data_IF_479104020873
#
_entry.id   IF_479104020873
#
_cell.length_a   1.000
_cell.length_b   1.000
_cell.length_c   1.000
_cell.angle_alpha   90.00
_cell.angle_beta   90.00
_cell.angle_gamma   90.00
#
_symmetry.space_group_name_H-M   'P 1'
#
loop_
_entity.id
_entity.type
_entity.pdbx_description
1 polymer ?
#
# COMPACT_ATOMS: atom_id res chain seq x y z
N UNK A 1 23.69 5.88 27.36
CA UNK A 1 23.25 7.23 26.52
C UNK A 1 23.55 6.96 25.01
N UNK A 2 23.24 7.06 24.14
CA UNK A 2 23.90 7.08 23.03
C UNK A 2 24.69 8.94 22.37
N UNK A 3 25.78 8.68 22.13
CA UNK A 3 26.68 10.09 22.21
C UNK A 3 25.93 10.78 20.98
N UNK A 4 24.96 11.83 20.93
CA UNK A 4 24.05 12.25 20.08
C UNK A 4 25.37 13.36 19.28
N UNK A 5 26.09 12.54 18.29
CA UNK A 5 26.56 13.64 17.52
C UNK A 5 26.44 14.12 16.53
N UNK A 6 27.09 15.64 17.26
CA UNK A 6 26.10 16.75 16.61
C UNK A 6 26.83 17.24 15.20
N UNK A 7 25.77 17.37 14.39
CA UNK A 7 25.45 17.48 12.86
C UNK A 7 26.35 18.71 12.53
N UNK A 8 27.24 18.34 11.15
CA UNK A 8 28.21 19.29 10.92
C UNK A 8 27.36 20.16 10.46
N UNK A 9 28.34 21.55 9.89
CA UNK A 9 27.72 22.41 9.15
C UNK A 9 27.05 22.16 7.98
N UNK A 10 27.30 21.14 7.07
CA UNK A 10 27.18 20.24 5.42
C UNK A 10 25.74 19.93 6.18
N UNK A 11 26.14 18.96 6.85
CA UNK A 11 24.63 18.50 7.47
C UNK A 11 23.54 19.07 7.78
N UNK A 12 23.39 20.38 8.27
CA UNK A 12 22.46 21.05 8.63
C UNK A 12 21.98 21.55 7.08
N UNK A 13 22.91 21.88 6.26
CA UNK A 13 22.51 23.24 4.75
C UNK A 13 22.29 22.08 3.93
N UNK A 14 22.90 21.14 3.69
CA UNK A 14 22.24 19.74 2.95
C UNK A 14 20.76 19.07 3.28
N UNK A 15 20.12 19.44 4.41
CA UNK A 15 19.03 18.65 4.84
C UNK A 15 18.08 19.12 4.34
N UNK A 16 16.84 18.30 3.97
CA UNK A 16 15.45 18.42 3.93
C UNK A 16 14.52 18.68 5.23
N UNK A 17 13.32 18.78 5.27
CA UNK A 17 13.09 19.58 6.09
C UNK A 17 12.55 18.48 6.68
N UNK A 18 12.43 17.19 7.01
CA UNK A 18 11.81 15.75 7.43
C UNK A 18 13.20 15.68 7.79
N UNK A 19 14.10 15.68 7.57
CA UNK A 19 15.65 15.53 8.20
C UNK A 19 15.82 16.69 9.91
N UNK A 20 15.91 18.04 9.09
CA UNK A 20 15.94 19.09 9.88
C UNK A 20 14.73 18.78 11.16
N UNK A 21 13.22 18.37 10.82
CA UNK A 21 12.49 18.04 11.76
C UNK A 21 13.20 17.09 12.78
N UNK A 22 13.80 15.84 12.28
CA UNK A 22 14.26 14.74 13.53
C UNK A 22 15.62 15.09 14.34
N UNK A 23 16.24 16.12 13.65
CA UNK A 23 17.47 17.32 15.01
C UNK A 23 16.71 17.52 15.60
N UNK A 24 15.78 18.34 15.19
CA UNK A 24 14.97 18.96 15.90
C UNK A 24 14.15 18.77 17.26
N UNK A 25 13.85 17.20 16.78
CA UNK A 25 13.01 16.32 18.12
C UNK A 25 14.07 15.53 19.05
N UNK A 26 15.13 15.22 18.09
CA UNK A 26 16.60 14.73 19.04
C UNK A 26 17.57 15.68 19.92
N UNK A 27 17.10 17.18 19.49
CA UNK A 27 17.61 18.32 20.72
C UNK A 27 16.49 18.25 21.14
N UNK A 28 15.54 18.57 21.47
CA UNK A 28 14.08 17.98 22.36
C UNK A 28 14.20 17.44 23.36
N UNK A 29 14.68 16.19 22.95
CA UNK A 29 14.40 14.87 23.41
C UNK A 29 15.44 15.42 24.69
N UNK A 30 16.87 15.34 24.36
CA UNK A 30 17.86 15.54 24.99
C UNK A 30 18.15 17.20 25.75
N UNK A 31 17.11 18.21 25.55
CA UNK A 31 16.96 19.05 26.23
C UNK A 31 16.16 18.24 27.53
N UNK A 32 15.04 17.68 27.67
CA UNK A 32 13.86 17.19 28.12
C UNK A 32 15.01 16.02 29.43
N UNK A 33 15.87 15.32 28.56
CA UNK A 33 16.16 14.39 29.35
C UNK A 33 17.17 15.49 30.76
N UNK A 34 17.39 16.25 30.30
CA UNK A 34 18.62 17.14 30.84
C UNK A 34 17.81 18.02 31.94
N UNK A 35 16.50 17.87 32.12
CA UNK A 35 15.33 19.23 32.73
C UNK A 35 15.90 20.23 32.74
N UNK A 36 16.20 20.66 31.59
CA UNK A 36 16.24 22.26 31.11
C UNK A 36 14.63 22.37 31.25
N UNK A 37 14.72 23.75 32.37
CA UNK A 37 13.39 24.31 31.75
C UNK A 37 12.82 24.38 30.68
N UNK A 38 11.14 24.23 30.18
CA UNK A 38 10.94 24.49 29.21
C UNK A 38 10.84 25.14 27.79
N UNK A 39 11.43 26.72 28.65
CA UNK A 39 11.60 27.87 27.89
C UNK A 39 12.74 27.80 26.02
N UNK A 40 13.02 26.66 26.08
CA UNK A 40 14.04 26.86 25.15
C UNK A 40 13.88 25.07 24.40
N UNK A 41 13.05 24.89 24.05
CA UNK A 41 12.73 23.74 22.78
C UNK A 41 12.51 24.67 21.71
N UNK A 42 13.26 23.78 20.88
CA UNK A 42 13.26 24.49 19.26
C UNK A 42 11.89 24.28 19.15
N UNK A 43 11.24 25.08 17.64
CA UNK A 43 10.24 25.14 17.68
C UNK A 43 10.50 24.01 15.99
N UNK A 44 9.31 23.53 15.51
CA UNK A 44 9.17 22.34 13.95
C UNK A 44 8.85 23.58 13.25
N UNK A 45 8.16 24.20 13.45
CA UNK A 45 6.91 25.31 12.57
C UNK A 45 8.11 26.34 11.74
N UNK A 46 7.91 26.88 10.55
CA UNK A 46 8.33 27.44 9.74
C UNK A 46 9.01 26.87 8.52
N UNK A 47 9.73 27.96 8.01
CA UNK A 47 10.54 27.40 6.52
C UNK A 47 11.56 26.91 6.94
N UNK A 48 12.26 26.03 5.70
CA UNK A 48 13.73 25.26 5.82
C UNK A 48 14.36 26.04 6.18
N UNK A 49 14.84 27.20 6.05
CA UNK A 49 15.97 28.25 6.54
C UNK A 49 15.90 28.55 7.88
N UNK A 50 14.46 29.13 8.51
CA UNK A 50 14.52 28.98 10.08
C UNK A 50 14.57 28.31 10.37
N UNK A 51 14.45 26.42 10.27
CA UNK A 51 14.61 25.46 10.92
C UNK A 51 16.51 24.72 10.43
N UNK A 52 17.19 25.62 9.79
CA UNK A 52 18.92 25.27 10.04
C UNK A 52 19.24 26.81 10.56
N UNK A 53 18.52 27.52 10.13
CA UNK A 53 18.88 28.59 11.26
C UNK A 53 18.85 28.39 12.99
N UNK A 54 17.79 27.92 13.16
CA UNK A 54 17.63 27.21 15.00
C UNK A 54 18.65 26.48 15.54
N UNK A 55 18.31 24.95 14.17
CA UNK A 55 20.07 23.89 14.64
C UNK A 55 20.84 24.73 14.88
N UNK A 56 21.82 25.64 14.09
CA UNK A 56 22.78 26.22 13.67
C UNK A 56 23.12 26.76 14.85
N UNK A 57 22.13 28.06 15.34
CA UNK A 57 22.49 28.72 16.47
C UNK A 57 22.32 27.68 17.66
N UNK A 58 21.65 26.77 18.36
CA UNK A 58 21.70 26.26 18.84
C UNK A 58 23.02 25.39 18.93
N UNK A 59 23.60 24.69 17.72
CA UNK A 59 25.18 23.94 17.62
C UNK A 59 26.25 25.03 17.95
N UNK A 60 26.18 26.21 17.69
CA UNK A 60 27.05 27.22 17.99
C UNK A 60 27.76 27.27 16.05
N UNK A 61 26.77 26.81 15.11
CA UNK A 61 27.13 26.58 14.09
C UNK A 61 27.38 28.06 12.97
N UNK A 62 28.16 28.92 12.31
CA UNK A 62 27.30 29.85 11.35
C UNK A 62 27.81 29.35 9.63
N UNK A 63 26.55 29.71 9.39
CA UNK A 63 25.75 28.92 8.12
C UNK A 63 26.38 30.25 6.86
N UNK A 64 27.08 31.06 7.32
CA UNK A 64 27.29 32.08 6.16
C UNK A 64 28.78 31.78 5.88
N UNK A 65 29.56 30.58 6.37
CA UNK A 65 31.10 30.28 5.61
C UNK A 65 30.56 29.06 4.64
N UNK A 66 31.41 29.17 3.92
CA UNK A 66 31.17 28.31 2.65
C UNK A 66 31.53 26.61 3.63
N UNK A 67 30.29 25.99 3.64
CA UNK A 67 31.03 24.86 4.19
C UNK A 67 31.03 23.78 2.87
N UNK A 68 32.86 23.23 2.65
CA UNK A 68 33.33 22.63 1.84
C UNK A 68 32.27 20.93 1.68
N UNK A 69 32.13 20.46 0.52
CA UNK A 69 31.16 18.86 0.81
C UNK A 69 32.57 18.24 1.23
N UNK A 70 31.96 17.37 2.23
CA UNK A 70 33.33 16.35 2.48
C UNK A 70 33.65 15.65 1.45
N UNK A 71 35.00 15.67 1.55
CA UNK A 71 35.82 14.39 0.78
C UNK A 71 35.35 13.20 0.39
N UNK A 72 34.74 12.91 1.66
CA UNK A 72 34.51 11.12 1.31
C UNK A 72 33.17 11.09 1.53
N UNK A 73 31.96 10.59 0.72
CA UNK A 73 30.49 10.71 0.86
C UNK A 73 30.61 9.56 1.96
N UNK A 74 29.28 9.93 3.20
CA UNK A 74 28.95 8.84 4.62
C UNK A 74 28.20 8.16 3.89
N UNK A 75 29.06 6.85 4.48
CA UNK A 75 27.93 5.92 4.07
C UNK A 75 26.30 6.60 4.42
N UNK A 76 25.52 5.86 3.17
CA UNK A 76 23.94 6.41 4.03
C UNK A 76 23.56 5.17 4.89
N UNK A 77 22.65 6.26 5.94
CA UNK A 77 22.10 5.31 7.03
C UNK A 77 21.60 4.14 6.39
N UNK A 78 21.63 2.97 6.51
CA UNK A 78 21.11 2.32 6.04
C UNK A 78 19.33 2.31 6.98
N UNK A 79 18.00 2.28 6.13
CA UNK A 79 16.61 2.21 6.44
C UNK A 79 16.35 1.15 6.72
N UNK A 80 15.66 1.50 7.71
CA UNK A 80 14.68 0.33 8.63
C UNK A 80 14.28 -0.86 7.46
N UNK A 81 13.65 -0.41 6.68
CA UNK A 81 13.36 -0.88 5.41
C UNK A 81 13.88 -1.79 4.60
N UNK A 82 15.41 -0.82 4.21
CA UNK A 82 16.64 -1.53 3.65
C UNK A 82 17.44 -3.26 3.95
N UNK A 83 16.68 -3.05 5.73
CA UNK A 83 17.21 -4.09 6.82
C UNK A 83 16.07 -4.74 6.94
N UNK A 84 14.84 -4.77 6.84
CA UNK A 84 13.88 -5.87 6.62
C UNK A 84 14.03 -6.13 5.25
N UNK A 85 14.20 -5.39 4.57
CA UNK A 85 14.16 -6.15 2.80
C UNK A 85 15.74 -7.14 2.87
N UNK A 86 16.57 -6.85 3.60
CA UNK A 86 17.89 -8.07 3.63
C UNK A 86 17.20 -8.72 4.57
N UNK A 87 16.58 -8.28 5.53
CA UNK A 87 16.15 -9.88 6.29
C UNK A 87 14.98 -10.79 5.80
N UNK A 88 14.23 -10.01 4.89
CA UNK A 88 13.38 -10.96 3.74
C UNK A 88 13.93 -12.02 2.80
N UNK A 89 14.66 -11.12 2.18
CA UNK A 89 15.73 -11.78 1.45
C UNK A 89 16.74 -12.96 1.32
N UNK A 90 17.44 -12.61 3.43
CA UNK A 90 18.31 -13.57 3.85
C UNK A 90 17.26 -14.62 4.15
N UNK A 91 15.93 -14.74 4.89
CA UNK A 91 15.24 -15.78 4.95
C UNK A 91 14.48 -16.57 3.63
N UNK A 92 14.62 -16.09 2.43
CA UNK A 92 14.03 -16.58 1.16
C UNK A 92 15.04 -17.33 0.87
N UNK A 93 16.53 -16.74 0.62
CA UNK A 93 17.59 -17.68 0.90
C UNK A 93 17.38 -19.18 1.52
N UNK A 94 17.30 -18.86 2.83
CA UNK A 94 17.31 -20.06 3.29
C UNK A 94 16.42 -20.80 3.50
N UNK A 95 15.24 -20.57 2.97
CA UNK A 95 13.87 -21.42 2.55
C UNK A 95 14.30 -22.05 1.21
N UNK A 96 14.86 -21.19 0.25
CA UNK A 96 15.74 -21.89 -1.21
C UNK A 96 16.45 -22.83 -0.69
N UNK A 97 17.31 -22.72 0.15
CA UNK A 97 18.40 -24.05 0.49
C UNK A 97 17.91 -24.74 1.27
N UNK A 98 16.68 -25.01 2.12
CA UNK A 98 15.88 -26.22 2.49
C UNK A 98 15.17 -26.45 1.87
N UNK A 99 14.65 -26.07 0.91
CA UNK A 99 14.08 -26.45 -0.39
C UNK A 99 14.52 -27.93 -1.19
N UNK A 100 16.07 -27.11 -1.77
CA UNK A 100 17.04 -28.08 -2.49
C UNK A 100 17.48 -29.16 -1.37
N UNK A 101 17.87 -29.18 -0.45
CA UNK A 101 18.14 -30.02 0.77
C UNK A 101 17.24 -31.13 0.76
N UNK A 102 15.80 -30.65 0.88
CA UNK A 102 14.48 -31.58 0.83
C UNK A 102 13.98 -32.19 -0.19
N UNK A 103 14.32 -32.12 -1.22
CA UNK A 103 14.61 -32.15 -2.63
C UNK A 103 15.79 -33.99 -3.03
N UNK A 104 17.19 -33.08 -2.45
CA UNK A 104 18.22 -33.42 -2.63
C UNK A 104 17.69 -35.51 -1.51
N UNK A 105 16.80 -34.62 -0.54
CA UNK A 105 16.95 -36.20 0.28
C UNK A 105 15.50 -36.82 0.08
N UNK A 106 15.28 -36.56 -1.49
CA UNK A 106 14.21 -37.53 -1.66
C UNK A 106 12.38 -37.14 -1.16
N UNK A 107 12.31 -36.14 -0.45
CA UNK A 107 10.95 -35.72 0.35
C UNK A 107 10.70 -34.48 0.07
N UNK A 108 9.39 -34.73 0.28
CA UNK A 108 8.28 -33.84 -0.08
C UNK A 108 8.43 -32.11 0.69
N UNK A 109 9.17 -31.39 -0.17
CA UNK A 109 9.19 -29.98 0.58
C UNK A 109 7.87 -29.40 0.81
N UNK A 110 7.48 -29.10 1.99
CA UNK A 110 6.56 -28.45 2.86
C UNK A 110 6.47 -26.96 2.91
N UNK A 111 6.04 -25.81 2.66
CA UNK A 111 6.05 -24.50 2.85
C UNK A 111 5.57 -24.20 3.71
N UNK A 112 4.52 -24.74 4.65
CA UNK A 112 3.68 -24.62 5.71
C UNK A 112 4.18 -25.52 6.88
N UNK A 113 4.98 -25.33 7.61
CA UNK A 113 5.14 -26.15 8.68
C UNK A 113 4.36 -25.17 9.55
N UNK A 114 3.22 -25.48 9.50
CA UNK A 114 2.30 -25.84 10.75
C UNK A 114 3.02 -26.56 11.72
N UNK A 115 3.91 -26.12 12.21
CA UNK A 115 4.74 -26.78 13.30
C UNK A 115 3.90 -26.39 14.71
N UNK A 116 2.33 -26.91 14.51
CA UNK A 116 1.05 -26.38 15.38
C UNK A 116 0.87 -27.51 14.28
N UNK A 117 1.27 -29.04 14.45
CA UNK A 117 0.17 -30.41 14.83
C UNK A 117 -0.87 -29.98 15.31
N UNK A 118 -0.74 -29.23 16.52
CA UNK A 118 -1.66 -28.61 17.61
C UNK A 118 -2.70 -27.80 17.67
N UNK A 119 -2.86 -27.25 16.24
CA UNK A 119 -4.27 -26.32 15.55
C UNK A 119 -5.25 -27.59 15.94
N UNK A 120 -6.24 -27.32 17.29
CA UNK A 120 -7.35 -27.72 17.34
C UNK A 120 -8.16 -27.83 16.31
N UNK A 121 -8.02 -28.77 15.58
CA UNK A 121 -8.78 -29.44 14.42
C UNK A 121 -10.37 -29.34 15.52
N UNK A 122 -11.40 -28.82 14.74
CA UNK A 122 -12.75 -28.89 15.59
C UNK A 122 -12.82 -30.78 16.15
N UNK A 123 -12.85 -30.76 17.24
CA UNK A 123 -12.97 -32.34 17.78
C UNK A 123 -14.03 -33.08 17.08
N UNK A 124 -13.72 -34.25 16.34
CA UNK A 124 -14.49 -35.36 15.79
C UNK A 124 -16.33 -34.91 16.36
N UNK A 125 -16.76 -34.77 17.53
CA UNK A 125 -18.02 -34.29 18.49
C UNK A 125 -18.29 -33.18 17.68
N UNK A 126 -17.67 -32.14 17.22
CA UNK A 126 -18.22 -31.33 16.93
C UNK A 126 -18.33 -31.28 15.12
N UNK A 127 -17.29 -31.66 14.30
CA UNK A 127 -17.37 -31.65 13.22
C UNK A 127 -18.35 -32.77 12.67
N UNK A 128 -18.83 -33.82 12.87
CA UNK A 128 -19.66 -34.36 12.83
C UNK A 128 -20.98 -33.98 12.55
N UNK A 129 -21.51 -33.09 13.65
CA UNK A 129 -23.01 -33.21 13.63
C UNK A 129 -22.86 -31.90 12.48
N UNK A 130 -21.84 -31.34 12.40
CA UNK A 130 -21.91 -29.61 11.06
C UNK A 130 -22.02 -30.73 9.79
N UNK A 131 -21.71 -31.83 9.74
CA UNK A 131 -21.78 -32.36 8.59
C UNK A 131 -22.78 -32.89 8.17
N UNK A 132 -23.44 -33.09 8.99
CA UNK A 132 -24.56 -33.57 9.28
C UNK A 132 -25.96 -32.56 8.85
N UNK A 133 -25.29 -31.18 9.21
CA UNK A 133 -26.36 -30.02 9.20
C UNK A 133 -26.43 -29.44 7.78
N UNK A 134 -25.44 -29.85 7.27
CA UNK A 134 -24.00 -29.13 5.92
C UNK A 134 -23.46 -30.13 4.73
N UNK A 135 -24.61 -31.04 4.37
CA UNK A 135 -23.91 -32.00 3.40
C UNK A 135 -23.04 -31.44 2.42
N UNK A 136 -23.70 -30.50 1.79
CA UNK A 136 -22.96 -29.62 0.71
C UNK A 136 -22.09 -28.99 1.23
N UNK A 137 -21.93 -28.60 2.17
CA UNK A 137 -20.33 -27.42 2.35
C UNK A 137 -19.22 -28.03 3.03
N UNK A 138 -18.44 -27.42 2.47
CA UNK A 138 -17.14 -27.68 3.14
C UNK A 138 -16.63 -26.85 4.44
N UNK A 139 -16.52 -27.60 5.58
CA UNK A 139 -16.06 -26.94 6.67
C UNK A 139 -14.47 -27.02 6.85
N UNK A 140 -13.95 -25.57 6.85
CA UNK A 140 -12.65 -25.54 7.05
C UNK A 140 -12.22 -26.19 8.09
N UNK A 141 -11.05 -27.06 8.22
CA UNK A 141 -10.44 -27.60 9.49
C UNK A 141 -9.99 -26.68 9.62
N UNK A 142 -9.48 -25.79 9.68
CA UNK A 142 -9.10 -24.75 10.29
C UNK A 142 -9.88 -23.60 11.23
N UNK A 143 -10.25 -23.94 12.65
CA UNK A 143 -10.88 -23.33 13.38
C UNK A 143 -11.10 -21.99 13.09
N UNK A 144 -12.53 -21.41 13.30
CA UNK A 144 -12.55 -19.76 14.07
C UNK A 144 -12.13 -19.70 15.33
N UNK A 145 -11.12 -18.85 15.89
CA UNK A 145 -10.86 -18.74 17.17
C UNK A 145 -11.35 -19.18 18.26
N UNK A 146 -10.33 -20.21 18.80
CA UNK A 146 -10.77 -21.31 19.98
C UNK A 146 -11.93 -20.60 20.98
N UNK A 147 -11.74 -19.71 21.19
CA UNK A 147 -12.87 -19.09 22.21
C UNK A 147 -14.41 -18.77 21.69
N UNK A 148 -14.50 -19.62 20.51
CA UNK A 148 -16.19 -19.95 19.99
C UNK A 148 -16.70 -21.03 20.05
N UNK A 149 -16.20 -22.28 20.99
CA UNK A 149 -16.29 -23.61 20.67
C UNK A 149 -17.60 -23.85 20.67
N UNK A 150 -17.98 -23.50 22.46
CA UNK A 150 -19.35 -23.35 23.25
C UNK A 150 -20.25 -23.08 22.69
N UNK A 151 -19.98 -21.73 21.63
CA UNK A 151 -20.88 -20.82 21.09
C UNK A 151 -21.63 -21.97 19.87
N UNK A 152 -20.41 -22.56 19.61
CA UNK A 152 -20.50 -23.50 18.04
C UNK A 152 -21.35 -24.73 18.34
N UNK A 153 -21.05 -25.38 19.22
CA UNK A 153 -21.72 -26.74 20.24
C UNK A 153 -23.19 -25.84 20.40
N UNK A 154 -23.28 -24.77 21.17
CA UNK A 154 -24.88 -24.42 21.41
C UNK A 154 -25.84 -24.26 20.52
N UNK A 155 -25.02 -23.87 19.12
CA UNK A 155 -25.54 -23.33 18.13
C UNK A 155 -26.13 -24.53 17.34
N UNK A 156 -25.11 -25.77 17.54
CA UNK A 156 -25.38 -26.95 16.77
C UNK A 156 -26.86 -27.79 17.72
N UNK A 157 -26.48 -27.77 18.95
CA UNK A 157 -27.40 -28.42 19.52
C UNK A 157 -29.16 -27.66 19.18
N UNK A 158 -28.94 -26.10 19.36
CA UNK A 158 -30.36 -25.59 18.95
C UNK A 158 -30.52 -25.43 17.44
N UNK A 159 -29.89 -25.63 16.77
CA UNK A 159 -30.41 -26.44 15.21
C UNK A 159 -30.81 -27.62 15.37
N UNK A 160 -30.25 -28.41 15.42
CA UNK A 160 -31.11 -29.85 15.45
C UNK A 160 -32.49 -29.83 15.98
N UNK A 161 -32.64 -29.05 17.22
CA UNK A 161 -33.64 -28.61 18.11
C UNK A 161 -34.91 -28.27 17.12
N UNK A 162 -34.56 -27.65 15.59
CA UNK A 162 -35.23 -27.13 14.69
C UNK A 162 -35.15 -25.42 14.95
N UNK A 163 -34.19 -25.01 15.60
CA UNK A 163 -34.16 -23.12 15.59
C UNK A 163 -33.22 -23.02 14.65
N UNK A 164 -34.48 -22.51 13.75
CA UNK A 164 -34.05 -21.69 12.60
C UNK A 164 -32.88 -20.14 12.58
N UNK A 165 -33.04 -20.14 14.07
CA UNK A 165 -32.15 -18.48 14.15
C UNK A 165 -30.82 -18.99 14.30
N UNK A 166 -30.19 -20.07 15.04
CA UNK A 166 -29.03 -20.83 15.14
C UNK A 166 -28.75 -21.43 13.76
N UNK A 167 -29.64 -22.01 12.98
CA UNK A 167 -29.18 -22.54 11.40
C UNK A 167 -28.42 -21.45 10.55
N UNK A 168 -29.16 -20.60 10.57
CA UNK A 168 -28.63 -19.57 9.78
C UNK A 168 -27.28 -18.68 10.79
N UNK A 169 -26.88 -18.64 11.80
CA UNK A 169 -25.84 -18.20 12.41
C UNK A 169 -24.71 -19.43 11.93
N UNK A 170 -25.16 -20.65 11.85
CA UNK A 170 -24.05 -21.37 11.92
C UNK A 170 -23.94 -21.04 10.06
N UNK A 171 -24.98 -21.53 9.12
CA UNK A 171 -24.73 -21.04 8.01
C UNK A 171 -24.05 -19.38 7.35
N UNK A 172 -24.06 -18.92 8.52
CA UNK A 172 -22.95 -17.53 8.12
C UNK A 172 -21.74 -17.76 8.53
N UNK A 173 -21.47 -18.71 9.36
CA UNK A 173 -19.77 -18.93 10.01
C UNK A 173 -19.54 -19.49 8.53
N UNK A 174 -20.40 -20.74 8.21
CA UNK A 174 -19.21 -21.72 7.24
C UNK A 174 -20.25 -21.19 5.67
N UNK A 175 -19.91 -20.73 4.91
CA UNK A 175 -19.94 -20.13 3.48
C UNK A 175 -20.20 -21.41 2.43
N UNK A 176 -21.06 -21.35 1.59
CA UNK A 176 -20.90 -22.68 0.99
C UNK A 176 -19.66 -22.47 -0.48
N UNK A 177 -19.22 -23.46 -0.80
CA UNK A 177 -17.81 -23.46 -1.22
C UNK A 177 -18.02 -22.84 -2.95
N UNK A 178 -18.95 -22.75 -3.08
CA UNK A 178 -19.21 -21.66 -4.43
C UNK A 178 -19.07 -20.60 -4.19
N UNK A 179 -19.20 -19.99 -3.52
CA UNK A 179 -19.10 -18.31 -2.63
C UNK A 179 -17.91 -17.86 -2.46
N UNK A 180 -17.10 -18.04 -3.96
CA UNK A 180 -15.69 -17.29 -3.66
C UNK A 180 -16.21 -15.79 -2.78
N UNK A 181 -14.94 -15.31 -2.04
CA UNK A 181 -14.92 -14.41 -1.40
C UNK A 181 -14.92 -13.05 -2.22
N UNK A 182 -16.52 -12.39 -2.60
CA UNK A 182 -16.51 -11.06 -2.86
C UNK A 182 -15.76 -10.29 -1.41
N UNK A 183 -14.65 -10.18 -1.37
CA UNK A 183 -14.08 -9.11 -0.54
C UNK A 183 -14.99 -7.93 -0.48
N UNK A 184 -16.10 -7.89 0.00
CA UNK A 184 -16.71 -6.33 0.41
C UNK A 184 -16.15 -5.72 1.68
N UNK A 185 -15.66 -4.67 0.92
CA UNK A 185 -15.43 -3.41 1.64
C UNK A 185 -16.81 -3.01 2.55
N UNK A 186 -16.34 -3.11 4.60
CA UNK A 186 -17.21 -2.91 5.02
C UNK A 186 -17.75 -1.00 4.63
N UNK A 187 -18.71 -0.90 4.75
CA UNK A 187 -19.55 0.61 3.94
C UNK A 187 -20.21 1.06 5.33
N UNK A 188 -19.66 1.45 6.28
CA UNK A 188 -19.48 2.93 5.94
C UNK A 188 -20.51 3.60 5.53
N UNK A 189 -22.12 3.30 5.71
CA UNK A 189 -23.40 3.89 5.27
C UNK A 189 -23.30 5.38 5.68
N UNK A 190 -22.99 6.33 5.25
CA UNK A 190 -23.46 8.01 5.95
C UNK A 190 -24.63 8.63 4.64
N UNK A 191 -25.57 9.01 5.24
CA UNK A 191 -26.86 9.86 4.44
C UNK A 191 -26.57 10.76 3.70
N UNK A 192 -27.16 11.20 3.01
CA UNK A 192 -26.87 12.53 1.99
C UNK A 192 -27.90 13.59 2.16
N UNK A 193 -27.92 14.88 2.78
CA UNK A 193 -28.18 15.75 3.70
C UNK A 193 -28.34 16.53 1.82
N UNK A 194 -29.88 16.81 1.78
CA UNK A 194 -30.13 17.63 0.58
C UNK A 194 -30.27 18.94 0.86
N UNK A 195 -29.60 19.87 0.35
CA UNK A 195 -29.94 21.58 0.30
C UNK A 195 -30.15 22.06 -1.05
N UNK A 196 -31.63 22.71 -0.77
CA UNK A 196 -31.58 22.95 -1.78
C UNK A 196 -31.33 24.89 -1.83
N UNK A 197 -30.83 25.28 -3.40
CA UNK A 197 -30.36 26.75 -3.55
C UNK A 197 -31.10 27.48 -4.80
N UNK A 198 -31.29 27.97 -4.40
CA UNK A 198 -32.61 29.53 -4.98
C UNK A 198 -31.86 30.05 -6.09
N UNK A 199 -32.80 30.29 -6.88
CA UNK A 199 -32.29 31.20 -8.30
C UNK A 199 -31.64 33.04 -7.98
N UNK A 200 -30.85 33.50 -8.82
CA UNK A 200 -30.85 35.08 -9.26
C UNK A 200 -30.59 35.01 -10.42
N UNK A 201 -31.03 36.01 -11.15
CA UNK A 201 -29.94 35.84 -12.47
C UNK A 201 -29.45 36.67 -12.59
N UNK A 202 -28.39 36.80 -14.13
CA UNK A 202 -28.16 38.19 -14.56
C UNK A 202 -28.51 38.36 -16.07
N UNK A 203 -28.85 39.54 -16.27
CA UNK A 203 -28.38 40.70 -17.38
C UNK A 203 -27.78 40.18 -18.56
N UNK A 204 -28.04 41.10 -19.75
CA UNK A 204 -28.26 40.78 -21.17
C UNK A 204 -26.48 41.21 -21.71
N UNK A 205 -26.11 40.76 -23.13
CA UNK A 205 -25.44 41.23 -23.78
C UNK A 205 -23.62 40.78 -23.69
N UNK A 206 -23.31 40.62 -24.85
CA UNK A 206 -23.37 40.80 -26.04
C UNK A 206 -23.07 39.20 -27.26
N UNK A 207 -23.16 39.77 -28.30
CA UNK A 207 -23.74 38.96 -29.71
C UNK A 207 -22.03 38.83 -30.27
N UNK A 208 -21.08 37.48 -30.17
CA UNK A 208 -20.65 37.16 -31.46
C UNK A 208 -20.41 35.55 -31.60
N UNK A 209 -21.21 34.83 -32.20
CA UNK A 209 -21.34 33.64 -31.95
C UNK A 209 -20.19 32.95 -33.37
N UNK A 210 -19.22 32.48 -33.03
CA UNK A 210 -18.54 31.19 -33.95
C UNK A 210 -18.89 29.87 -34.47
N UNK A 211 -18.81 29.03 -35.55
CA UNK A 211 -19.64 27.91 -35.84
C UNK A 211 -20.01 27.56 -35.13
N UNK A 212 -20.67 27.17 -34.08
CA UNK A 212 -20.31 26.10 -33.16
C UNK A 212 -20.91 24.54 -34.14
N UNK A 213 -19.76 23.89 -34.35
CA UNK A 213 -20.41 22.38 -34.71
C UNK A 213 -20.95 21.92 -33.48
N UNK A 214 -22.08 21.90 -33.39
CA UNK A 214 -23.09 21.04 -32.18
C UNK A 214 -22.39 19.27 -32.82
N UNK A 215 -20.84 18.79 -32.46
CA UNK A 215 -21.15 17.88 -32.02
C UNK A 215 -21.98 16.87 -30.24
N UNK A 216 -22.82 15.89 -30.62
CA UNK A 216 -24.08 15.64 -29.37
C UNK A 216 -23.17 15.06 -28.41
N UNK A 217 -23.36 15.92 -27.22
CA UNK A 217 -22.75 15.40 -26.32
C UNK A 217 -22.64 14.13 -25.94
N UNK A 218 -21.46 13.64 -25.52
CA UNK A 218 -21.26 11.83 -25.60
C UNK A 218 -22.16 10.78 -24.57
N UNK A 219 -23.27 10.17 -24.67
CA UNK A 219 -24.25 9.72 -24.32
C UNK A 219 -23.13 9.03 -23.03
N UNK A 220 -24.27 9.14 -21.63
CA UNK A 220 -23.33 8.44 -20.68
C UNK A 220 -22.95 7.32 -20.74
N UNK A 221 -23.63 6.40 -21.47
CA UNK A 221 -23.44 4.86 -21.65
C UNK A 221 -21.45 4.91 -22.34
N UNK A 222 -21.65 5.72 -23.68
CA UNK A 222 -20.21 5.78 -24.63
C UNK A 222 -19.37 6.45 -23.34
N UNK A 223 -19.43 7.12 -22.10
CA UNK A 223 -18.66 7.52 -21.35
C UNK A 223 -18.22 6.05 -19.86
N UNK A 224 -18.92 5.59 -19.85
CA UNK A 224 -19.02 4.26 -19.45
C UNK A 224 -18.29 2.96 -19.61
N UNK A 225 -18.39 3.06 -21.33
CA UNK A 225 -18.27 2.10 -22.29
C UNK A 225 -16.40 2.59 -22.32
N UNK A 226 -16.25 3.66 -22.48
CA UNK A 226 -14.52 3.98 -22.37
C UNK A 226 -13.70 4.08 -21.48
N UNK A 227 -14.11 4.30 -20.13
CA UNK A 227 -14.03 3.64 -18.75
C UNK A 227 -13.67 2.00 -18.95
N UNK A 228 -14.44 1.46 -19.03
CA UNK A 228 -14.28 0.54 -18.97
C UNK A 228 -12.91 -0.36 -19.96
N UNK A 229 -12.97 0.11 -20.80
CA UNK A 229 -12.01 -0.21 -22.16
C UNK A 229 -10.58 0.11 -21.92
N UNK A 230 -9.97 1.27 -21.18
CA UNK A 230 -9.01 1.95 -20.20
C UNK A 230 -8.96 0.90 -19.27
N UNK A 231 -9.65 0.24 -18.25
CA UNK A 231 -9.18 -0.50 -17.33
C UNK A 231 -8.70 -1.63 -17.90
N UNK A 232 -9.58 -2.15 -18.46
CA UNK A 232 -9.33 -3.76 -19.27
C UNK A 232 -7.59 -3.20 -19.85
N UNK A 233 -7.58 -2.43 -20.98
CA UNK A 233 -6.17 -2.09 -21.14
C UNK A 233 -4.73 -2.20 -19.94
N UNK A 234 -5.48 -1.75 -19.26
CA UNK A 234 -4.78 -1.86 -17.69
C UNK A 234 -4.55 -3.32 -17.02
N UNK A 235 -5.38 -4.05 -17.04
CA UNK A 235 -5.69 -5.08 -16.48
C UNK A 235 -4.74 -6.46 -17.10
N UNK A 236 -4.26 -6.69 -18.10
CA UNK A 236 -3.91 -7.21 -19.16
C UNK A 236 -2.44 -7.74 -19.40
N UNK A 237 -1.60 -7.34 -19.07
CA UNK A 237 -0.26 -7.74 -19.05
C UNK A 237 0.40 -8.73 -18.06
N UNK A 238 0.13 -9.60 -18.38
CA UNK A 238 0.38 -11.36 -17.42
C UNK A 238 1.84 -11.24 -17.14
N UNK A 239 2.95 -10.62 -17.68
CA UNK A 239 4.20 -10.29 -17.83
C UNK A 239 4.58 -8.90 -17.28
N UNK A 240 6.35 -8.41 -17.18
CA UNK A 240 7.19 -7.49 -17.00
C UNK A 240 6.95 -6.63 -18.00
N UNK A 241 7.50 -7.64 -18.94
CA UNK A 241 7.79 -6.89 -20.65
C UNK A 241 6.43 -6.58 -21.16
N UNK A 242 5.12 -6.87 -21.19
CA UNK A 242 3.89 -6.37 -21.27
C UNK A 242 3.71 -4.88 -20.42
N UNK A 243 3.99 -4.57 -19.30
CA UNK A 243 4.25 -3.64 -18.38
C UNK A 243 4.97 -2.64 -18.75
N UNK A 244 5.84 -3.15 -19.13
CA UNK A 244 7.15 -1.96 -19.75
C UNK A 244 6.80 -1.14 -20.91
N UNK A 245 6.39 -1.89 -22.03
CA UNK A 245 5.93 -1.91 -23.43
C UNK A 245 4.68 -0.79 -23.23
N UNK A 246 3.44 -0.89 -22.36
CA UNK A 246 2.65 0.07 -22.23
C UNK A 246 3.47 0.88 -21.59
N UNK A 247 4.28 1.36 -21.03
CA UNK A 247 5.02 2.86 -20.68
C UNK A 247 5.34 3.24 -22.11
N UNK A 248 6.32 2.56 -22.19
CA UNK A 248 7.23 2.78 -24.09
C UNK A 248 6.07 3.49 -25.33
N UNK A 249 4.78 2.81 -25.17
CA UNK A 249 4.09 3.14 -26.19
C UNK A 249 2.77 4.56 -25.73
N UNK A 250 3.54 5.02 -24.39
CA UNK A 250 2.68 5.71 -23.87
C UNK A 250 1.18 5.80 -23.45
N UNK A 251 0.80 4.37 -23.20
CA UNK A 251 -0.47 4.13 -22.73
C UNK A 251 -0.55 4.73 -21.45
N UNK A 252 0.66 4.57 -20.21
CA UNK A 252 0.44 4.42 -19.08
C UNK A 252 0.17 6.10 -18.90
N UNK A 253 0.91 6.80 -19.58
CA UNK A 253 1.29 8.22 -20.11
C UNK A 253 -0.14 9.16 -20.07
N UNK A 254 -0.95 7.90 -20.96
CA UNK A 254 -2.43 8.75 -21.75
C UNK A 254 -3.14 8.65 -20.41
N UNK A 255 -3.35 7.40 -20.02
CA UNK A 255 -4.19 7.43 -18.82
C UNK A 255 -3.77 8.00 -17.60
N UNK A 256 -2.68 8.39 -16.85
CA UNK A 256 -2.46 9.44 -15.79
C UNK A 256 -2.53 11.09 -16.67
N UNK A 257 -2.52 11.29 -17.57
CA UNK A 257 -3.09 12.60 -18.50
C UNK A 257 -4.58 12.64 -18.19
N UNK A 258 -5.33 11.15 -18.32
CA UNK A 258 -6.97 11.55 -18.55
C UNK A 258 -7.72 11.20 -17.24
N UNK A 259 -6.73 10.68 -16.06
CA UNK A 259 -7.40 10.13 -14.52
C UNK A 259 -6.77 10.38 -13.53
N UNK A 260 -5.45 10.90 -13.35
CA UNK A 260 -4.65 11.72 -12.78
C UNK A 260 -4.80 12.54 -12.37
N UNK A 261 -4.22 12.57 -11.30
CA UNK A 261 -4.71 14.30 -10.08
C UNK A 261 -3.73 15.35 -10.92
N UNK A 262 -4.90 16.54 -11.77
CA UNK A 262 -4.13 17.88 -12.34
C UNK A 262 -4.86 18.96 -11.13
N UNK A 263 -3.56 19.66 -11.18
CA UNK A 263 -4.21 20.99 -10.73
C UNK A 263 -5.30 21.83 -10.76
N UNK A 264 -5.55 21.79 -9.98
CA UNK A 264 -7.01 22.67 -9.72
C UNK A 264 -8.07 21.86 -9.73
N UNK A 265 -8.37 20.36 -10.44
CA UNK A 265 -9.20 19.49 -10.58
C UNK A 265 -9.13 18.53 -9.43
N UNK A 266 -10.46 18.18 -8.74
CA UNK A 266 -10.56 16.58 -8.46
C UNK A 266 -10.35 15.30 -9.12
N UNK A 267 -9.23 14.39 -8.20
CA UNK A 267 -8.88 13.49 -8.29
C UNK A 267 -10.14 12.52 -9.01
N UNK A 268 -10.36 11.98 -10.40
CA UNK A 268 -11.31 10.73 -10.64
C UNK A 268 -11.37 9.99 -10.15
N UNK A 269 -12.77 9.27 -10.00
CA UNK A 269 -12.85 8.13 -8.69
C UNK A 269 -12.06 7.02 -9.40
N UNK A 270 -11.86 6.98 -10.46
CA UNK A 270 -11.20 6.03 -10.98
C UNK A 270 -10.17 5.47 -10.78
N UNK A 271 -9.13 6.53 -10.83
CA UNK A 271 -7.64 6.78 -10.36
C UNK A 271 -7.77 6.45 -9.16
N UNK A 272 -8.21 5.83 -8.43
CA UNK A 272 -8.28 5.25 -6.74
C UNK A 272 -7.58 3.74 -7.18
N UNK A 273 -8.61 3.26 -7.93
CA UNK A 273 -8.27 2.00 -8.39
C UNK A 273 -7.00 1.76 -9.66
N UNK A 274 -7.01 2.71 -10.32
CA UNK A 274 -5.70 2.49 -11.47
C UNK A 274 -4.29 3.02 -11.20
N UNK A 275 -4.78 4.23 -10.22
CA UNK A 275 -3.18 5.20 -9.60
C UNK A 275 -1.71 4.25 -9.03
N UNK A 276 -1.94 3.31 -8.34
CA UNK A 276 -1.20 2.19 -7.64
C UNK A 276 -0.78 0.90 -9.14
N UNK A 277 -1.25 0.94 -10.20
CA UNK A 277 -0.65 0.01 -11.05
C UNK A 277 0.40 1.19 -12.08
N UNK A 278 -0.46 2.17 -12.40
CA UNK A 278 0.09 3.64 -13.09
C UNK A 278 1.60 3.68 -12.24
N UNK A 279 1.59 4.13 -11.38
CA UNK A 279 2.97 4.37 -10.75
C UNK A 279 3.76 3.51 -10.38
N UNK A 280 3.45 2.00 -10.58
CA UNK A 280 4.45 0.63 -10.62
C UNK A 280 4.95 0.79 -11.80
N UNK A 281 4.20 0.83 -12.81
CA UNK A 281 4.42 0.67 -14.13
C UNK A 281 5.55 1.42 -14.60
N UNK A 282 5.68 2.99 -14.54
CA UNK A 282 6.53 3.96 -14.12
C UNK A 282 7.54 3.65 -13.62
N UNK A 283 7.59 3.28 -12.62
CA UNK A 283 8.69 2.85 -11.49
C UNK A 283 9.32 1.73 -12.13
N UNK A 284 8.63 0.91 -12.61
CA UNK A 284 9.73 -0.36 -13.11
C UNK A 284 10.17 -0.06 -14.88
N UNK A 285 9.56 1.20 -15.32
CA UNK A 285 10.11 1.73 -16.63
C UNK A 285 11.56 2.52 -16.16
N UNK A 286 11.49 3.01 -14.81
CA UNK A 286 12.37 4.14 -14.55
C UNK A 286 13.90 3.59 -14.19
N UNK A 287 13.41 2.18 -13.88
CA UNK A 287 14.59 1.48 -13.18
C UNK A 287 15.13 0.43 -13.95
N UNK A 288 14.68 0.31 -14.85
CA UNK A 288 14.79 -0.65 -16.58
C UNK A 288 16.13 0.82 -17.12
N UNK A 289 15.43 1.96 -17.18
CA UNK A 289 16.15 2.97 -18.11
C UNK A 289 17.45 3.10 -16.84
N UNK A 290 17.37 3.68 -15.46
CA UNK A 290 18.51 3.81 -15.06
C UNK A 290 20.59 2.80 -14.47
N UNK A 291 18.97 1.81 -14.36
CA UNK A 291 20.01 0.99 -13.90
C UNK A 291 20.36 0.05 -14.47
N UNK A 292 19.44 -0.65 -15.71
CA UNK A 292 19.88 -1.35 -17.24
C UNK A 292 20.34 -0.71 -18.40
N UNK A 293 20.07 0.35 -18.02
CA UNK A 293 20.53 1.72 -19.17
C UNK A 293 19.55 1.52 -20.59
N UNK A 294 18.23 0.80 -20.43
CA UNK A 294 17.42 0.70 -21.65
C UNK A 294 17.53 -0.43 -21.57
N UNK A 295 18.26 -1.49 -21.63
CA UNK A 295 18.50 -2.95 -21.87
C UNK A 295 17.39 -4.28 -21.38
N UNK A 296 16.22 -3.83 -22.05
CA UNK A 296 14.63 -5.00 -21.55
C UNK A 296 15.21 -6.02 -21.50
N UNK A 297 16.30 -7.06 -22.53
CA UNK A 297 16.51 -8.30 -22.23
C UNK A 297 17.28 -8.15 -20.74
N UNK A 298 18.02 -7.85 -20.89
CA UNK A 298 19.02 -7.85 -19.36
C UNK A 298 18.02 -7.95 -17.79
N UNK A 299 17.28 -6.83 -18.48
CA UNK A 299 16.11 -6.44 -17.23
C UNK A 299 15.22 -7.74 -16.89
N UNK A 300 14.39 -8.12 -18.09
CA UNK A 300 13.88 -9.17 -17.80
C UNK A 300 14.31 -10.28 -17.42
N UNK A 301 15.82 -10.43 -17.89
CA UNK A 301 16.66 -11.63 -17.17
C UNK A 301 16.96 -11.74 -15.49
N UNK A 302 17.52 -10.53 -15.35
CA UNK A 302 17.38 -10.33 -13.69
C UNK A 302 16.04 -10.38 -12.72
N UNK A 303 14.95 -10.42 -13.60
CA UNK A 303 13.94 -10.71 -12.60
C UNK A 303 13.32 -12.51 -12.91
N UNK A 304 13.65 -13.13 -13.90
CA UNK A 304 13.13 -14.42 -14.61
C UNK A 304 14.31 -14.87 -13.80
N UNK A 305 14.53 -15.68 -12.45
CA UNK A 305 15.14 -16.61 -12.21
C UNK A 305 14.99 -17.76 -12.91
N UNK A 306 15.86 -18.30 -13.75
CA UNK A 306 16.14 -19.94 -14.20
C UNK A 306 17.00 -20.21 -13.23
N UNK A 307 16.08 -21.42 -12.62
CA UNK A 307 16.95 -21.86 -11.65
C UNK A 307 17.55 -23.32 -12.53
N UNK A 308 18.94 -22.90 -12.73
CA UNK A 308 19.98 -24.02 -13.26
C UNK A 308 20.76 -24.03 -12.26
#
# INVERSE_FOLDING_TARGET
MSDLQAPSAWDITSAKGGVLNKYIDDVNQALKAQNVARKQLLSKQGTVEAKKQRLATHYGIDLSQPCAAPSVPRPKPITVDEKIGEAQWAWARQLAQEWVETEAAGKRFVLDVNKNENYPSLPDDVLRPLRDLFPDRCIPDSSPAMGDRDRIVSLIGAAHSGDMGSYKQLQALFPPASAAPTTGSVGIDVSPFTTSFIATPPTQSTSFSPPVSHDPPPSLLNAVTACNDDIEVLKRPTDIRGAIMQVRDGTVGRLRAKYGPAKGRDTHKIWQALGQQISKREHLHHDLEEEFGGDLERFIQYFTYTGK
#
